data_IF_562239974715
#
_entry.id   IF_562239974715
#
_cell.length_a   1.000
_cell.length_b   1.000
_cell.length_c   1.000
_cell.angle_alpha   90.00
_cell.angle_beta   90.00
_cell.angle_gamma   90.00
#
_symmetry.space_group_name_H-M   'P 1'
#
loop_
_entity.id
_entity.type
_entity.pdbx_description
1 polymer ?
#
# COMPACT_ATOMS: atom_id res chain seq x y z
N UNK A 1 -0.84 -1.87 5.91
CA UNK A 1 -2.56 -1.67 6.55
C UNK A 1 -3.47 -2.62 6.63
N UNK A 2 -4.30 -2.97 5.56
CA UNK A 2 -5.04 -4.51 5.65
C UNK A 2 -4.50 -5.84 5.47
N UNK A 3 -2.68 -6.31 5.60
CA UNK A 3 -1.96 -6.88 6.57
C UNK A 3 -1.72 -7.05 7.78
N UNK A 4 -2.07 -6.18 8.36
CA UNK A 4 -1.60 -5.93 9.89
C UNK A 4 -0.41 -5.64 9.94
N UNK A 5 0.33 -4.88 9.37
CA UNK A 5 2.24 -4.65 9.34
C UNK A 5 2.17 -3.64 10.64
N UNK A 6 2.61 -4.03 11.21
CA UNK A 6 3.12 -3.02 12.98
C UNK A 6 3.97 -1.97 12.05
N UNK A 7 4.86 -2.17 11.53
CA UNK A 7 6.01 -1.38 11.30
C UNK A 7 6.40 -1.61 9.22
N UNK A 8 6.58 -0.52 8.89
CA UNK A 8 6.56 0.17 7.61
C UNK A 8 8.15 0.38 7.31
N UNK A 9 9.22 0.18 6.72
CA UNK A 9 10.44 0.54 6.64
C UNK A 9 10.27 1.34 4.80
N UNK A 10 10.56 2.54 4.68
CA UNK A 10 10.16 2.80 3.51
C UNK A 10 12.14 3.30 3.19
N UNK A 11 12.79 2.42 2.31
CA UNK A 11 14.14 2.54 1.57
C UNK A 11 14.13 3.23 0.79
N UNK A 12 14.71 4.53 1.35
CA UNK A 12 14.93 5.63 0.29
C UNK A 12 15.30 6.74 0.88
N UNK A 13 15.10 7.93 0.19
CA UNK A 13 15.32 8.94 0.63
C UNK A 13 14.07 9.68 1.66
N UNK A 14 14.67 10.41 2.29
CA UNK A 14 13.15 10.88 3.24
C UNK A 14 12.28 11.28 2.77
N UNK A 15 12.85 12.04 1.55
CA UNK A 15 11.48 13.33 0.90
C UNK A 15 10.65 12.10 0.60
N UNK A 16 11.12 10.97 -0.23
CA UNK A 16 9.74 10.21 -1.39
C UNK A 16 8.92 9.22 -0.64
N UNK A 17 8.84 9.36 0.73
CA UNK A 17 7.74 8.61 1.18
C UNK A 17 6.94 9.68 2.35
N UNK A 18 6.79 10.96 2.48
CA UNK A 18 6.60 12.08 3.51
C UNK A 18 5.57 11.85 3.65
N UNK A 19 4.58 12.26 2.76
CA UNK A 19 3.53 11.96 2.37
C UNK A 19 2.50 10.84 3.13
N UNK A 20 3.10 9.45 2.63
CA UNK A 20 2.49 8.70 2.36
C UNK A 20 2.87 7.83 3.66
N UNK A 21 3.90 8.13 4.61
CA UNK A 21 4.26 8.07 5.66
C UNK A 21 2.96 8.30 6.88
N UNK A 22 2.77 10.03 6.80
CA UNK A 22 1.99 10.25 7.33
C UNK A 22 0.23 9.80 7.49
N UNK A 23 -0.08 9.42 6.37
CA UNK A 23 -1.03 8.46 6.53
C UNK A 23 -1.20 7.11 6.79
N UNK A 24 0.10 6.49 6.87
CA UNK A 24 0.01 5.04 7.86
C UNK A 24 0.02 5.48 9.14
N UNK A 25 0.74 6.45 9.62
CA UNK A 25 1.13 7.02 10.81
C UNK A 25 -0.50 6.89 11.65
N UNK A 26 -1.22 8.07 10.87
CA UNK A 26 -2.77 8.59 11.49
C UNK A 26 -3.45 7.07 11.37
N UNK A 27 -3.08 5.90 10.76
CA UNK A 27 -3.54 4.04 10.72
C UNK A 27 -2.81 3.59 12.05
N UNK A 28 -2.03 4.24 12.58
CA UNK A 28 -1.41 3.36 13.59
C UNK A 28 -0.17 2.37 13.63
N UNK A 29 -0.25 2.83 12.31
CA UNK A 29 1.38 2.26 12.17
C UNK A 29 2.61 2.37 12.08
N UNK A 30 3.44 2.14 12.53
CA UNK A 30 5.25 2.51 12.52
C UNK A 30 5.58 3.11 11.02
N UNK A 31 6.31 4.04 11.21
CA UNK A 31 6.62 4.07 9.67
C UNK A 31 8.77 5.06 10.24
N UNK A 32 9.24 3.84 9.29
CA UNK A 32 10.85 4.22 9.16
C UNK A 32 11.07 4.42 8.35
N UNK A 33 11.98 5.26 7.95
CA UNK A 33 12.74 5.41 6.97
C UNK A 33 14.17 5.49 6.88
N UNK A 34 15.03 4.49 5.92
CA UNK A 34 15.86 4.56 5.76
C UNK A 34 17.19 6.14 5.72
N UNK A 35 16.62 7.22 4.97
CA UNK A 35 16.31 8.17 5.11
C UNK A 35 18.20 8.35 3.53
N UNK A 36 18.14 7.63 2.43
CA UNK A 36 19.25 7.60 1.98
C UNK A 36 19.71 8.90 1.61
N UNK A 37 20.99 9.37 1.60
CA UNK A 37 21.78 10.28 1.11
C UNK A 37 22.55 10.27 0.15
N UNK A 38 23.65 10.90 -0.30
CA UNK A 38 24.64 10.55 -2.08
C UNK A 38 25.43 9.76 -1.40
N UNK A 39 25.90 9.54 -0.20
CA UNK A 39 26.79 8.63 0.17
C UNK A 39 26.08 6.94 -0.05
N UNK A 40 24.84 6.73 0.12
CA UNK A 40 23.95 5.75 -0.19
C UNK A 40 23.85 5.35 -1.44
N UNK A 41 23.36 6.31 -2.24
CA UNK A 41 23.46 6.26 -4.21
C UNK A 41 24.81 5.97 -4.59
N UNK A 42 25.85 6.36 -4.50
CA UNK A 42 27.03 5.92 -4.77
C UNK A 42 27.50 4.42 -3.94
N UNK A 43 27.41 4.22 -3.12
CA UNK A 43 28.30 3.07 -2.31
C UNK A 43 27.34 2.02 -1.69
N UNK A 44 25.78 1.99 -2.20
CA UNK A 44 24.28 1.32 -1.69
C UNK A 44 23.53 1.88 -0.07
N UNK A 45 22.85 1.49 0.12
CA UNK A 45 21.96 1.41 1.58
C UNK A 45 21.57 0.31 1.79
N UNK A 46 21.96 -0.65 1.32
CA UNK A 46 21.97 -2.37 2.13
C UNK A 46 22.46 -1.69 3.57
N UNK A 47 23.34 -1.48 4.15
CA UNK A 47 23.61 -1.58 5.33
C UNK A 47 22.98 -0.27 6.24
N UNK A 48 22.29 0.70 5.72
CA UNK A 48 21.42 1.39 6.41
C UNK A 48 19.86 0.77 6.47
N UNK A 49 19.21 -0.21 5.29
CA UNK A 49 18.67 -1.12 5.54
C UNK A 49 18.63 -1.92 6.67
N UNK A 50 19.54 -2.90 6.62
CA UNK A 50 20.08 -3.73 7.96
C UNK A 50 20.11 -2.80 9.58
N UNK A 51 20.40 -2.10 9.57
CA UNK A 51 20.65 -1.46 10.97
C UNK A 51 18.76 -0.58 11.40
N UNK A 52 18.12 -0.17 10.16
CA UNK A 52 17.14 0.01 10.41
C UNK A 52 16.36 -1.65 10.58
N UNK A 53 16.16 -2.22 10.13
CA UNK A 53 15.53 -3.57 10.20
C UNK A 53 15.74 -4.11 11.67
N UNK A 54 16.97 -3.52 11.97
CA UNK A 54 17.61 -4.05 13.56
C UNK A 54 16.99 -3.06 14.82
N UNK A 55 16.73 -2.16 14.26
CA UNK A 55 16.71 -1.15 15.27
C UNK A 55 15.01 -0.98 15.42
N UNK A 56 14.31 -1.31 14.35
CA UNK A 56 12.67 -1.17 14.63
C UNK A 56 12.25 -2.58 15.12
N UNK A 57 13.17 -3.77 14.81
CA UNK A 57 12.90 -5.30 15.65
C UNK A 57 13.15 -4.64 17.24
N UNK A 58 14.27 -3.62 17.71
CA UNK A 58 15.11 -3.65 19.36
C UNK A 58 13.29 -2.75 19.39
N UNK A 59 12.82 -1.95 19.11
CA UNK A 59 12.14 -0.72 19.71
C UNK A 59 10.48 -0.54 19.61
N UNK A 60 10.21 -2.10 18.10
CA UNK A 60 8.46 -1.80 18.64
C UNK A 60 8.18 -3.39 18.51
N UNK A 61 9.03 -4.47 18.39
CA UNK A 61 8.66 -5.91 18.84
C UNK A 61 7.73 -6.18 17.61
N UNK A 62 8.03 -5.95 16.69
CA UNK A 62 6.82 -6.37 15.55
C UNK A 62 6.40 -7.63 15.19
N UNK A 63 5.50 -7.74 15.18
CA UNK A 63 4.99 -9.68 14.40
C UNK A 63 5.15 -9.67 13.10
N UNK A 64 4.90 -8.08 12.38
CA UNK A 64 5.20 -8.28 10.98
C UNK A 64 5.92 -6.69 10.56
N UNK A 65 6.72 -6.77 9.43
CA UNK A 65 7.57 -5.74 9.03
C UNK A 65 7.10 -5.17 7.93
N UNK A 66 7.10 -4.85 7.09
CA UNK A 66 6.88 -4.54 5.53
C UNK A 66 7.91 -3.14 4.95
N UNK A 67 8.73 -3.82 4.15
CA UNK A 67 9.77 -2.78 3.39
C UNK A 67 9.67 -2.47 2.29
N UNK A 68 9.43 -1.49 1.59
CA UNK A 68 9.04 -0.48 0.18
C UNK A 68 10.43 -0.10 -0.06
N UNK A 69 10.65 -0.61 -1.42
CA UNK A 69 11.83 -0.22 -2.15
C UNK A 69 11.56 1.01 -2.89
N UNK A 70 12.32 2.65 -2.50
CA UNK A 70 11.28 3.18 -3.45
C UNK A 70 12.16 3.44 -4.64
N UNK A 71 12.17 4.21 -5.83
CA UNK A 71 12.00 3.87 -7.39
C UNK A 71 13.58 4.49 -6.97
N UNK A 72 14.27 5.32 -6.23
CA UNK A 72 15.31 5.91 -5.90
C UNK A 72 16.04 4.41 -5.96
N UNK A 73 16.04 3.64 -4.82
CA UNK A 73 16.59 2.43 -4.37
C UNK A 73 16.69 1.59 -5.06
N UNK A 74 15.55 1.09 -5.87
CA UNK A 74 15.55 0.21 -7.11
C UNK A 74 16.17 0.67 -8.08
N UNK A 75 16.27 1.64 -8.58
CA UNK A 75 17.64 2.37 -9.85
C UNK A 75 18.43 1.94 -9.72
N UNK A 76 19.45 1.95 -8.61
CA UNK A 76 20.78 1.60 -7.81
C UNK A 76 20.76 0.10 -8.12
N UNK A 77 20.03 -0.49 -8.01
CA UNK A 77 19.70 -1.79 -7.66
C UNK A 77 20.06 -2.81 -6.42
N UNK A 78 19.30 -1.82 -5.32
CA UNK A 78 18.88 -2.53 -4.08
C UNK A 78 18.49 -3.94 -4.23
N UNK A 79 19.24 -4.87 -3.00
CA UNK A 79 18.48 -6.32 -3.13
C UNK A 79 17.94 -5.97 -1.22
N UNK A 80 16.40 -5.65 -1.62
CA UNK A 80 15.62 -5.95 -0.30
C UNK A 80 15.61 -7.25 0.49
N UNK A 81 15.53 -8.05 -0.44
CA UNK A 81 15.64 -9.76 0.21
C UNK A 81 16.82 -9.81 0.66
N UNK A 82 18.21 -9.72 0.69
CA UNK A 82 19.29 -9.88 0.66
C UNK A 82 20.08 -9.04 2.02
N UNK A 83 19.31 -8.15 2.29
CA UNK A 83 19.31 -6.98 3.43
C UNK A 83 18.06 -7.32 4.56
N UNK A 84 17.00 -7.83 4.38
CA UNK A 84 16.40 -8.33 5.02
C UNK A 84 17.04 -9.60 6.11
N UNK A 85 17.72 -10.53 5.02
CA UNK A 85 18.69 -11.65 5.45
C UNK A 85 19.23 -11.45 6.04
N UNK A 86 20.43 -10.61 5.86
CA UNK A 86 21.49 -10.38 6.63
C UNK A 86 21.38 -9.71 7.93
N UNK A 87 19.86 -9.05 8.06
CA UNK A 87 19.47 -8.21 9.28
C UNK A 87 19.38 -9.05 10.73
N UNK A 88 18.85 -10.17 10.01
CA UNK A 88 19.08 -11.41 10.81
C UNK A 88 17.78 -11.37 12.02
N UNK A 89 16.51 -10.30 11.80
CA UNK A 89 15.66 -9.60 12.70
C UNK A 89 14.34 -11.02 12.41
N UNK A 90 14.44 -11.51 13.30
CA UNK A 90 12.94 -13.29 13.88
C UNK A 90 11.87 -12.61 13.55
N UNK A 91 10.99 -11.63 13.42
CA UNK A 91 9.70 -11.64 13.03
C UNK A 91 9.73 -11.33 11.47
N UNK A 92 8.15 -11.57 10.85
CA UNK A 92 8.17 -12.27 9.30
C UNK A 92 8.33 -10.38 8.84
N UNK A 93 9.28 -10.73 7.89
CA UNK A 93 9.52 -9.16 6.87
C UNK A 93 8.91 -9.66 5.79
N UNK A 94 8.22 -8.57 4.79
CA UNK A 94 7.59 -8.84 3.34
C UNK A 94 8.61 -7.48 3.17
N UNK A 95 9.34 -7.66 1.56
CA UNK A 95 9.50 -7.13 0.60
C UNK A 95 8.52 -6.38 -0.13
N UNK A 96 9.08 -5.08 -0.91
CA UNK A 96 7.80 -4.40 -1.81
C UNK A 96 8.90 -4.30 -2.97
N UNK A 97 9.63 -4.17 -3.64
CA UNK A 97 10.00 -3.61 -5.06
C UNK A 97 9.24 -3.04 -5.86
N UNK A 98 9.12 -1.40 -5.61
CA UNK A 98 8.58 -0.67 -6.33
C UNK A 98 9.11 -0.15 -7.52
N UNK A 99 9.30 -0.68 -9.11
CA UNK A 99 10.33 -0.04 -9.94
C UNK A 99 9.64 1.06 -10.68
N UNK A 100 10.10 2.32 -10.77
CA UNK A 100 9.97 3.60 -11.48
C UNK A 100 9.13 3.19 -12.63
N UNK A 101 8.00 4.09 -12.78
CA UNK A 101 7.40 3.73 -13.96
C UNK A 101 6.01 3.00 -13.59
N UNK A 102 5.17 2.48 -12.59
CA UNK A 102 4.41 1.64 -12.41
C UNK A 102 3.00 2.73 -12.72
N UNK A 103 2.15 2.07 -13.92
CA UNK A 103 0.99 3.18 -14.16
C UNK A 103 0.04 3.33 -13.37
N UNK A 104 -0.32 2.18 -11.95
CA UNK A 104 -1.56 1.89 -11.35
C UNK A 104 -0.57 1.36 -10.19
N UNK A 105 -1.80 1.83 -8.79
CA UNK A 105 -1.61 1.52 -7.90
C UNK A 105 -1.62 0.16 -7.44
N UNK A 106 -3.05 -0.62 -8.41
CA UNK A 106 -3.31 -2.16 -8.57
C UNK A 106 -1.48 -2.89 -8.18
N UNK A 107 -0.80 -2.61 -9.35
CA UNK A 107 0.59 -2.98 -9.41
C UNK A 107 1.11 -3.04 -8.09
N UNK A 108 1.42 -1.77 -7.69
CA UNK A 108 1.64 -2.62 -5.94
C UNK A 108 1.16 -2.78 -4.92
N UNK A 109 -0.30 -2.81 -4.69
CA UNK A 109 -0.97 -4.15 -3.70
C UNK A 109 -0.79 -5.26 -4.32
N UNK A 110 -0.81 -5.80 -5.99
CA UNK A 110 -0.65 -7.12 -6.07
C UNK A 110 0.58 -7.81 -5.87
N UNK A 111 1.86 -6.88 -6.29
CA UNK A 111 3.26 -7.31 -5.35
C UNK A 111 3.36 -7.46 -3.92
N UNK A 112 2.45 -6.71 -3.24
CA UNK A 112 2.94 -6.56 -1.74
C UNK A 112 1.51 -7.52 -0.98
N UNK A 113 0.67 -8.43 -2.20
CA UNK A 113 0.40 -9.53 -1.79
C UNK A 113 0.68 -10.51 -2.21
N UNK A 114 1.47 -10.57 -3.03
CA UNK A 114 2.82 -11.56 -3.85
C UNK A 114 3.67 -11.79 -3.10
N UNK A 115 3.92 -10.67 -2.29
CA UNK A 115 5.17 -10.90 -1.34
C UNK A 115 4.48 -11.25 0.26
N UNK A 116 3.15 -11.15 0.38
CA UNK A 116 2.78 -11.81 1.89
C UNK A 116 2.60 -13.24 1.48
N UNK A 117 1.76 -13.64 0.76
CA UNK A 117 2.02 -15.05 0.17
C UNK A 117 3.61 -15.82 0.12
N UNK A 118 4.14 -15.32 -0.50
CA UNK A 118 5.53 -15.86 -0.40
C UNK A 118 6.11 -16.06 0.83
N UNK A 119 5.95 -14.74 1.65
CA UNK A 119 6.53 -15.13 3.63
C UNK A 119 4.95 -16.02 4.04
N UNK A 120 4.49 -16.72 3.24
CA UNK A 120 3.21 -17.77 4.04
C UNK A 120 2.48 -16.96 4.92
N UNK A 121 1.96 -15.62 4.75
CA UNK A 121 1.27 -14.90 5.62
C UNK A 121 -0.19 -14.83 4.95
N UNK A 122 -0.65 -15.03 3.70
CA UNK A 122 -1.59 -15.26 3.06
C UNK A 122 -1.92 -16.74 2.53
N UNK A 123 -3.01 -17.62 1.81
CA UNK A 123 -2.99 -18.32 1.28
C UNK A 123 -2.48 -18.25 -0.14
N UNK A 124 -2.48 -19.08 -0.53
CA UNK A 124 -2.85 -18.88 -2.53
C UNK A 124 -4.17 -18.15 -2.88
N UNK A 125 -4.73 -19.17 -2.45
CA UNK A 125 -6.54 -19.21 -2.77
C UNK A 125 -6.54 -17.39 -2.48
N UNK A 126 -6.32 -17.00 -1.42
CA UNK A 126 -6.42 -15.73 -1.04
C UNK A 126 -6.14 -14.38 -1.63
N UNK A 127 -4.71 -14.90 -2.08
CA UNK A 127 -3.78 -14.07 -2.96
C UNK A 127 -4.62 -13.79 -4.40
N UNK A 128 -4.89 -15.28 -5.26
CA UNK A 128 -5.81 -15.59 -6.24
C UNK A 128 -6.72 -14.85 -6.28
N UNK A 129 -7.53 -14.75 -5.35
CA UNK A 129 -9.00 -14.15 -5.24
C UNK A 129 -8.91 -12.62 -5.15
N UNK A 130 -7.71 -11.96 -4.43
CA UNK A 130 -7.70 -10.51 -4.67
C UNK A 130 -7.14 -9.98 -5.59
N UNK A 131 -5.85 -10.52 -6.40
CA UNK A 131 -5.14 -10.67 -7.80
C UNK A 131 -6.52 -10.29 -8.36
N UNK A 132 -7.49 -11.56 -8.65
CA UNK A 132 -8.74 -11.15 -10.06
C UNK A 132 -9.45 -9.98 -9.64
N UNK A 133 -9.54 -9.71 -8.34
CA UNK A 133 -11.09 -8.74 -7.49
C UNK A 133 -9.89 -7.20 -8.33
N UNK A 134 -8.84 -7.31 -7.82
CA UNK A 134 -8.01 -5.94 -8.28
C UNK A 134 -8.22 -5.53 -9.29
N UNK A 135 -7.44 -6.84 -10.43
CA UNK A 135 -7.85 -6.40 -11.79
C UNK A 135 -8.73 -6.40 -12.34
N UNK A 136 -10.29 -7.35 -12.09
CA UNK A 136 -11.64 -7.08 -12.59
C UNK A 136 -11.84 -5.14 -12.05
N UNK A 137 -11.40 -4.80 -11.06
CA UNK A 137 -11.87 -3.13 -10.83
C UNK A 137 -10.77 -2.18 -11.57
N UNK A 138 -9.77 -2.49 -11.97
CA UNK A 138 -9.02 -1.80 -12.62
C UNK A 138 -9.34 -1.45 -14.30
N UNK A 139 -9.54 -2.96 -14.68
CA UNK A 139 -10.47 -3.05 -15.80
C UNK A 139 -11.40 -2.16 -16.40
N UNK A 140 -12.49 -2.18 -15.17
CA UNK A 140 -13.66 -1.71 -14.95
C UNK A 140 -13.32 -0.10 -15.49
N UNK A 141 -12.78 0.53 -14.48
CA UNK A 141 -11.97 1.60 -14.31
C UNK A 141 -11.67 2.36 -15.54
N UNK A 142 -10.51 1.72 -15.94
CA UNK A 142 -10.23 2.04 -17.31
C UNK A 142 -11.53 2.17 -18.15
N UNK A 143 -12.41 0.92 -18.26
CA UNK A 143 -13.43 1.07 -19.33
C UNK A 143 -14.21 1.84 -18.97
N UNK A 144 -15.19 2.73 -17.91
CA UNK A 144 -16.15 3.09 -17.39
C UNK A 144 -15.56 4.57 -17.38
N UNK A 145 -14.32 4.99 -16.71
CA UNK A 145 -13.72 6.00 -16.35
C UNK A 145 -13.66 5.83 -14.66
N UNK A 146 -12.84 6.88 -14.10
CA UNK A 146 -12.71 6.53 -13.10
C UNK A 146 -14.13 6.56 -11.68
N UNK A 147 -14.20 6.21 -10.60
CA UNK A 147 -15.38 6.33 -10.14
C UNK A 147 -15.85 7.56 -9.56
N UNK A 148 -15.00 8.40 -9.90
CA UNK A 148 -15.07 10.07 -9.64
C UNK A 148 -15.90 10.92 -10.94
N UNK A 149 -16.38 10.17 -12.28
CA UNK A 149 -17.00 11.02 -12.74
C UNK A 149 -18.72 10.08 -12.50
N UNK A 150 -18.91 9.31 -11.56
CA UNK A 150 -20.74 9.16 -11.30
C UNK A 150 -20.71 9.64 -9.98
N UNK A 151 -19.38 10.16 -9.20
CA UNK A 151 -19.80 10.99 -7.75
C UNK A 151 -21.09 12.19 -8.15
N UNK A 152 -21.53 12.04 -7.00
CA UNK A 152 -22.63 13.10 -6.84
C UNK A 152 -21.77 14.41 -6.15
N UNK A 153 -21.75 15.43 -6.93
CA UNK A 153 -20.68 16.27 -6.11
C UNK A 153 -21.29 16.92 -5.15
N UNK A 154 -20.50 17.41 -3.81
CA UNK A 154 -20.91 17.91 -2.69
C UNK A 154 -21.67 19.39 -2.93
N UNK A 155 -23.19 19.50 -2.73
CA UNK A 155 -23.83 20.51 -2.56
C UNK A 155 -23.78 21.51 -1.93
N UNK A 156 -23.63 22.93 -1.61
CA UNK A 156 -24.36 23.49 -0.65
C UNK A 156 -25.52 23.25 -0.21
N UNK A 157 -25.40 22.04 0.55
CA UNK A 157 -26.95 21.57 1.32
C UNK A 157 -26.57 20.59 2.15
N UNK A 158 -27.78 19.99 1.97
CA UNK A 158 -27.89 18.27 2.77
C UNK A 158 -27.53 17.40 1.76
N UNK A 159 -26.23 17.30 1.64
CA UNK A 159 -25.54 16.20 0.45
C UNK A 159 -26.15 14.92 0.93
N UNK A 160 -26.49 14.50 2.05
CA UNK A 160 -26.77 12.98 2.50
C UNK A 160 -28.18 12.81 2.41
N UNK A 161 -29.26 13.98 1.97
CA UNK A 161 -30.33 13.34 1.50
C UNK A 161 -30.08 13.31 -0.45
N UNK A 162 -29.26 14.18 -1.25
CA UNK A 162 -28.79 14.04 -2.31
C UNK A 162 -28.91 12.09 -3.00
N UNK A 163 -27.96 12.23 -1.80
CA UNK A 163 -26.88 10.73 -1.96
C UNK A 163 -28.60 9.89 -1.77
N UNK A 164 -28.90 9.50 -0.64
CA UNK A 164 -30.13 8.40 -0.23
C UNK A 164 -30.88 8.67 -1.58
N UNK A 165 -31.79 9.77 -1.72
CA UNK A 165 -32.44 9.97 -2.76
C UNK A 165 -31.94 9.16 -4.20
N UNK A 166 -30.63 9.44 -4.74
CA UNK A 166 -30.28 8.59 -5.81
C UNK A 166 -29.58 7.35 -5.84
N UNK A 167 -29.73 6.91 -4.52
CA UNK A 167 -29.46 5.46 -3.99
C UNK A 167 -30.99 4.75 -4.07
N UNK A 168 -31.88 5.46 -3.74
CA UNK A 168 -32.95 4.64 -4.15
C UNK A 168 -33.80 4.64 -5.83
N UNK A 169 -33.28 5.92 -6.23
CA UNK A 169 -33.68 5.78 -7.50
C UNK A 169 -33.16 4.66 -8.40
N UNK A 170 -31.50 4.17 -7.66
CA UNK A 170 -30.71 3.40 -8.65
C UNK A 170 -31.29 2.17 -8.29
N UNK A 171 -31.90 1.49 -6.98
CA UNK A 171 -32.60 0.78 -6.42
C UNK A 171 -33.97 0.32 -7.04
N UNK A 172 -34.47 1.27 -7.41
CA UNK A 172 -35.62 1.01 -8.23
C UNK A 172 -35.92 0.60 -9.46
N UNK A 173 -34.65 1.48 -10.14
CA UNK A 173 -34.18 0.79 -11.75
C UNK A 173 -33.62 -0.52 -11.51
N UNK A 174 -34.08 -1.24 -10.25
CA UNK A 174 -33.03 -2.65 -10.58
C UNK A 174 -31.46 -2.67 -10.33
N UNK A 175 -31.17 -1.73 -9.86
CA UNK A 175 -29.68 -2.07 -10.23
C UNK A 175 -29.04 -2.24 -8.82
N UNK A 176 -28.09 -3.16 -9.05
CA UNK A 176 -26.98 -4.23 -7.70
C UNK A 176 -26.54 -2.88 -7.00
N UNK A 177 -26.14 -2.69 -6.09
CA UNK A 177 -25.09 -1.76 -5.52
C UNK A 177 -24.09 -2.01 -4.63
N UNK A 178 -22.70 -2.08 -3.65
CA UNK A 178 -22.08 -2.46 -2.97
C UNK A 178 -21.83 -1.22 -2.15
N UNK A 179 -22.31 -1.66 -0.72
CA UNK A 179 -21.97 -0.10 0.20
C UNK A 179 -20.81 -0.50 0.94
N UNK A 180 -19.45 0.17 1.17
CA UNK A 180 -19.12 0.02 1.50
C UNK A 180 -18.71 0.82 3.14
N UNK A 181 -18.84 0.23 4.42
CA UNK A 181 -18.95 1.29 5.59
C UNK A 181 -17.83 1.05 5.95
N UNK A 182 -17.44 2.31 7.10
CA UNK A 182 -16.09 2.49 7.58
C UNK A 182 -15.12 2.42 6.22
N UNK A 183 -15.22 2.33 4.81
CA UNK A 183 -13.91 3.04 4.43
C UNK A 183 -13.26 4.59 4.85
N UNK A 184 -12.06 3.85 4.53
CA UNK A 184 -11.41 5.77 4.39
C UNK A 184 -11.21 6.19 3.34
N UNK A 185 -10.99 7.30 3.47
CA UNK A 185 -11.43 8.44 2.13
C UNK A 185 -10.74 7.88 0.88
N UNK A 186 -9.16 7.96 1.10
CA UNK A 186 -8.52 7.27 0.10
C UNK A 186 -8.76 5.77 -0.46
N UNK A 187 -9.43 4.46 0.42
CA UNK A 187 -10.31 3.55 -0.20
C UNK A 187 -11.17 4.01 -1.08
N UNK A 188 -11.83 4.90 -0.53
CA UNK A 188 -13.41 5.05 -1.08
C UNK A 188 -13.54 5.78 -2.25
N UNK A 189 -12.13 6.40 -2.93
CA UNK A 189 -11.78 7.19 -4.27
C UNK A 189 -10.87 5.45 -5.03
N UNK A 190 -11.11 4.25 -4.81
CA UNK A 190 -10.63 3.15 -5.64
C UNK A 190 -11.50 2.10 -6.00
N UNK A 191 -12.65 2.73 -5.48
CA UNK A 191 -14.00 1.78 -5.95
C UNK A 191 -15.20 2.79 -6.76
#
# INVERSE_FOLDING_TARGET
RDLDVDVAVMHGPSGCSFKHSRLLEEDGMHVLTTAMNESNFVFGGHDSLVSVLRKAEEMFQPRLMGVVGTCSSMIIGEDLNRAIEDSGVSCNVIAVNVHAGYRDNTTGVILTLESAYKAGIISNAEFERQKRILEAATRIEKEVGAASRSYIPPSKGDSKIDVAKRLLELINMGKKGVCILNAKKETAFMF
#
